data_IF_482883977611
#
_entry.id   IF_482883977611
#
_cell.length_a   1.000
_cell.length_b   1.000
_cell.length_c   1.000
_cell.angle_alpha   90.00
_cell.angle_beta   90.00
_cell.angle_gamma   90.00
#
_symmetry.space_group_name_H-M   'P 1'
#
loop_
_entity.id
_entity.type
_entity.pdbx_description
1 polymer ?
#
# COMPACT_ATOMS: atom_id res chain seq x y z
N UNK A 1 4.57 10.68 8.06
CA UNK A 1 3.53 9.37 7.83
C UNK A 1 2.70 9.53 8.16
N UNK A 2 1.44 9.67 6.64
CA UNK A 2 -0.13 9.73 7.25
C UNK A 2 -1.07 8.98 6.07
N UNK A 3 -0.41 8.63 5.47
CA UNK A 3 -0.54 7.80 4.34
C UNK A 3 -0.65 5.94 5.00
N UNK A 4 0.26 5.73 5.69
CA UNK A 4 0.51 4.51 5.27
C UNK A 4 -0.74 3.37 5.78
N UNK A 5 -1.92 3.95 6.47
CA UNK A 5 -3.21 3.43 6.79
C UNK A 5 -4.11 3.86 5.74
N UNK A 6 -3.94 4.63 4.73
CA UNK A 6 -5.22 5.18 3.89
C UNK A 6 -5.69 3.56 2.89
N UNK A 7 -5.19 2.85 2.56
CA UNK A 7 -5.76 1.40 2.12
C UNK A 7 -6.85 1.07 3.17
N UNK A 8 -6.62 1.19 4.66
CA UNK A 8 -7.49 0.37 5.71
C UNK A 8 -8.46 1.16 5.78
N UNK A 9 -8.43 2.48 5.78
CA UNK A 9 -9.47 3.83 5.77
C UNK A 9 -10.57 3.98 4.06
N UNK A 10 -9.35 3.59 3.44
CA UNK A 10 -10.39 4.12 1.88
C UNK A 10 -10.81 2.82 1.20
N UNK A 11 -10.09 1.70 0.80
CA UNK A 11 -10.24 0.33 0.19
C UNK A 11 -10.77 -0.95 1.24
N UNK A 12 -10.74 -1.10 2.57
CA UNK A 12 -11.23 -1.66 2.68
C UNK A 12 -12.68 -1.48 3.43
N UNK A 13 -12.49 -0.42 4.48
CA UNK A 13 -13.59 0.30 4.93
C UNK A 13 -14.84 1.07 4.17
N UNK A 14 -14.08 0.96 2.92
CA UNK A 14 -15.03 1.62 2.11
C UNK A 14 -16.17 3.11 2.36
N UNK A 15 -15.64 3.76 3.27
CA UNK A 15 -16.75 4.43 4.29
C UNK A 15 -17.33 3.81 5.18
N UNK A 16 -17.78 2.53 5.05
CA UNK A 16 -17.95 1.97 6.90
C UNK A 16 -17.63 2.46 7.54
N UNK A 17 -18.36 2.27 9.16
CA UNK A 17 -17.83 2.46 10.47
C UNK A 17 -17.86 1.19 11.31
N UNK A 18 -17.05 0.81 12.35
CA UNK A 18 -17.56 -0.31 12.82
C UNK A 18 -18.88 -0.49 13.33
N UNK A 19 -18.91 -1.54 13.37
CA UNK A 19 -20.27 -2.04 13.79
C UNK A 19 -20.89 -1.94 15.34
N UNK A 20 -19.63 -2.86 16.20
CA UNK A 20 -19.45 -3.06 17.71
C UNK A 20 -19.85 -1.70 18.15
N UNK A 21 -20.80 -1.79 19.40
CA UNK A 21 -20.83 -0.76 20.04
C UNK A 21 -20.27 -0.84 21.30
N UNK A 22 -19.61 -2.30 22.02
CA UNK A 22 -18.85 -2.17 22.72
C UNK A 22 -16.86 -2.64 22.47
N UNK A 23 -16.45 -1.93 23.64
CA UNK A 23 -15.29 -1.74 23.57
C UNK A 23 -14.12 -3.04 23.09
N UNK A 24 -15.09 -4.25 23.70
CA UNK A 24 -14.16 -5.34 23.27
C UNK A 24 -14.02 -5.69 21.43
N UNK A 25 -15.44 -5.31 21.01
CA UNK A 25 -16.09 -5.69 20.03
C UNK A 25 -15.37 -4.66 18.82
N UNK A 26 -15.65 -3.12 19.45
CA UNK A 26 -14.86 -2.72 18.53
C UNK A 26 -12.88 -2.86 18.14
N UNK A 27 -12.53 -3.50 19.07
CA UNK A 27 -10.98 -3.82 19.60
C UNK A 27 -10.85 -5.21 18.52
N UNK A 28 -11.64 -5.88 18.48
CA UNK A 28 -11.77 -7.32 18.08
C UNK A 28 -12.29 -6.93 16.00
N UNK A 29 -13.00 -5.96 15.76
CA UNK A 29 -12.99 -5.32 14.30
C UNK A 29 -11.99 -4.85 13.85
N UNK A 30 -11.02 -3.90 14.44
CA UNK A 30 -9.93 -3.12 14.75
C UNK A 30 -8.88 -4.48 14.48
N UNK A 31 -8.39 -5.24 15.32
CA UNK A 31 -7.71 -6.29 15.16
C UNK A 31 -7.97 -7.01 13.86
N UNK A 32 -8.75 -7.57 13.36
CA UNK A 32 -9.65 -8.07 11.94
C UNK A 32 -9.09 -7.32 10.72
N UNK A 33 -9.17 -6.14 10.70
CA UNK A 33 -9.20 -5.20 9.94
C UNK A 33 -7.38 -5.38 9.63
N UNK A 34 -6.80 -4.58 10.40
CA UNK A 34 -5.15 -5.09 10.63
C UNK A 34 -4.59 -6.28 10.07
N UNK A 35 -4.86 -7.35 10.62
CA UNK A 35 -4.78 -8.66 10.08
C UNK A 35 -4.66 -8.49 8.35
N UNK A 36 -6.11 -8.00 8.52
CA UNK A 36 -6.38 -8.39 6.71
C UNK A 36 -5.31 -7.73 5.91
N UNK A 37 -5.40 -6.19 6.17
CA UNK A 37 -4.61 -5.40 5.94
C UNK A 37 -2.80 -5.93 5.99
N UNK A 38 -2.36 -6.54 6.95
CA UNK A 38 -1.16 -7.02 7.37
C UNK A 38 -0.99 -8.44 6.11
N UNK A 39 -1.71 -9.10 5.92
CA UNK A 39 -1.90 -10.52 4.89
C UNK A 39 -1.70 -10.09 3.82
N UNK A 40 -2.42 -8.90 3.08
CA UNK A 40 -2.48 -8.69 2.00
C UNK A 40 -1.34 -7.99 1.52
N UNK A 41 -0.73 -6.85 2.82
CA UNK A 41 0.68 -6.64 2.37
C UNK A 41 1.91 -7.25 2.15
N UNK A 42 2.07 -8.62 2.57
CA UNK A 42 2.88 -9.44 3.02
C UNK A 42 2.70 -10.53 1.21
N UNK A 43 1.34 -10.32 0.72
CA UNK A 43 1.08 -11.25 0.06
C UNK A 43 1.71 -10.21 -1.65
N UNK A 44 1.48 -9.07 -1.10
CA UNK A 44 1.89 -7.57 -2.08
C UNK A 44 3.71 -8.06 -2.20
N UNK A 45 4.22 -7.89 -1.18
CA UNK A 45 5.67 -8.33 -0.82
C UNK A 45 6.77 -9.61 -1.57
N UNK A 46 5.54 -10.44 -1.37
CA UNK A 46 5.83 -12.17 -1.58
C UNK A 46 5.77 -11.91 -3.17
N UNK A 47 4.77 -11.18 -3.73
CA UNK A 47 4.66 -11.50 -4.75
C UNK A 47 5.54 -10.43 -5.66
N UNK A 48 5.71 -9.22 -5.56
CA UNK A 48 6.93 -8.33 -5.44
C UNK A 48 8.55 -8.76 -6.10
N UNK A 49 8.51 -9.67 -5.08
CA UNK A 49 10.13 -10.17 -4.59
C UNK A 49 10.19 -11.31 -5.73
N UNK A 50 9.12 -11.81 -6.21
CA UNK A 50 9.30 -12.98 -6.96
C UNK A 50 9.59 -12.70 -8.77
N UNK A 51 9.28 -11.32 -9.15
CA UNK A 51 9.89 -11.02 -10.34
C UNK A 51 10.92 -9.58 -10.04
N UNK A 52 12.12 -10.23 -10.40
CA UNK A 52 13.53 -9.03 -11.03
C UNK A 52 12.64 -7.44 -11.48
N UNK A 53 13.34 -6.66 -10.45
CA UNK A 53 13.20 -5.12 -11.17
C UNK A 53 11.65 -4.51 -11.12
N UNK A 54 10.72 -5.57 -10.58
CA UNK A 54 9.34 -5.10 -10.21
C UNK A 54 9.13 -3.88 -9.18
N UNK A 55 9.27 -2.89 -9.20
CA UNK A 55 8.62 -1.64 -8.21
C UNK A 55 7.61 -2.08 -7.72
N UNK A 56 7.82 -1.83 -6.27
CA UNK A 56 5.73 -2.47 -5.44
C UNK A 56 5.56 -1.20 -5.75
N UNK A 57 5.68 -0.18 -5.46
CA UNK A 57 5.00 0.72 -5.85
C UNK A 57 4.05 0.53 -6.68
N UNK A 58 4.16 -0.34 -7.86
CA UNK A 58 2.50 -0.50 -8.48
C UNK A 58 1.97 -1.26 -8.48
N UNK A 59 2.24 -2.53 -7.25
CA UNK A 59 1.55 -3.50 -6.68
C UNK A 59 0.03 -2.85 -6.31
N UNK A 60 -0.86 -2.77 -6.91
CA UNK A 60 -1.87 -2.16 -6.16
C UNK A 60 -2.90 -2.98 -5.14
N UNK A 61 -3.28 -2.50 -3.75
CA UNK A 61 -3.76 -3.37 -2.66
C UNK A 61 -5.02 -3.11 -3.20
N UNK A 62 -5.93 -2.45 -4.01
CA UNK A 62 -7.25 -2.98 -4.05
C UNK A 62 -7.29 -4.32 -5.16
N UNK A 63 -6.50 -4.24 -6.10
CA UNK A 63 -6.34 -5.53 -7.10
C UNK A 63 -6.30 -6.62 -5.97
N UNK A 64 -5.04 -6.87 -5.05
CA UNK A 64 -5.04 -7.71 -4.34
C UNK A 64 -5.73 -8.29 -3.04
N UNK A 65 -6.84 -6.99 -2.80
CA UNK A 65 -8.04 -7.02 -1.73
C UNK A 65 -9.11 -8.14 -2.59
N UNK A 66 -9.31 -7.31 -3.90
CA UNK A 66 -10.46 -7.85 -4.44
C UNK A 66 -10.22 -9.23 -5.10
N UNK A 67 -8.53 -9.73 -5.55
CA UNK A 67 -8.40 -11.21 -5.75
C UNK A 67 -8.69 -12.12 -4.70
N UNK A 68 -8.06 -11.78 -3.20
CA UNK A 68 -8.33 -12.04 -1.98
C UNK A 68 -9.68 -12.56 -1.63
N UNK A 69 -10.83 -11.51 -1.98
CA UNK A 69 -11.99 -11.72 -1.64
C UNK A 69 -12.66 -12.90 -2.92
N UNK A 70 -11.85 -12.54 -3.82
CA UNK A 70 -12.78 -13.75 -4.92
C UNK A 70 -12.29 -14.78 -4.57
N UNK A 71 -11.11 -15.38 -3.64
CA UNK A 71 -10.65 -16.60 -3.26
C UNK A 71 -11.79 -17.35 -2.33
N UNK A 72 -11.60 -16.22 -1.13
CA UNK A 72 -12.51 -16.70 -0.46
C UNK A 72 -14.26 -17.11 -0.85
N UNK A 73 -14.85 -16.64 -1.41
CA UNK A 73 -16.03 -16.23 -1.92
C UNK A 73 -16.19 -17.72 -3.26
N UNK A 74 -15.38 -17.99 -3.93
CA UNK A 74 -15.17 -19.13 -4.37
C UNK A 74 -14.38 -20.28 -3.98
N UNK A 75 -14.56 -20.34 -2.44
CA UNK A 75 -13.58 -21.29 -1.62
C UNK A 75 -12.25 -22.18 -2.51
N UNK A 76 -11.76 -20.84 -3.23
CA UNK A 76 -10.36 -21.59 -4.06
C UNK A 76 -9.06 -22.03 -2.91
N UNK A 77 -8.53 -23.00 -3.09
CA UNK A 77 -6.84 -22.78 -2.45
C UNK A 77 -7.65 -23.58 -1.23
N UNK A 78 -9.12 -24.26 -0.93
CA UNK A 78 -9.23 -24.73 0.28
C UNK A 78 -9.04 -25.96 0.78
N UNK A 79 -8.36 -27.04 -0.49
CA UNK A 79 -7.93 -28.32 -0.76
C UNK A 79 -6.31 -28.05 -0.72
N UNK A 80 -5.47 -28.74 0.26
CA UNK A 80 -4.31 -28.87 0.57
C UNK A 80 -3.44 -29.04 -0.52
N UNK A 81 -3.60 -30.09 -1.50
CA UNK A 81 -3.22 -30.47 -2.65
C UNK A 81 -2.49 -29.40 -3.40
N UNK A 82 -2.26 -28.41 -3.44
CA UNK A 82 -2.27 -27.52 -4.01
C UNK A 82 -0.58 -27.05 -3.45
N UNK A 83 0.50 -26.73 -4.27
CA UNK A 83 1.87 -26.08 -3.88
C UNK A 83 1.31 -24.80 -3.60
N UNK A 84 1.53 -24.12 -2.65
CA UNK A 84 1.52 -22.38 -1.71
C UNK A 84 2.56 -22.10 -2.48
N UNK A 85 2.62 -21.59 -4.08
CA UNK A 85 3.47 -20.68 -4.45
C UNK A 85 3.74 -19.40 -3.68
N UNK A 86 5.03 -18.59 -3.80
CA UNK A 86 4.87 -17.17 -3.22
C UNK A 86 4.37 -16.18 -3.37
N UNK A 87 3.72 -16.42 -5.34
CA UNK A 87 2.80 -15.10 -5.28
C UNK A 87 1.50 -15.53 -4.78
N UNK A 88 1.22 -17.10 -4.89
CA UNK A 88 -0.24 -17.33 -4.73
C UNK A 88 -0.86 -17.17 -6.09
N UNK A 89 -2.38 -17.50 -6.11
CA UNK A 89 -3.39 -16.96 -6.22
C UNK A 89 -3.46 -15.24 -6.71
N UNK A 90 -3.48 -14.53 -5.41
CA UNK A 90 -3.41 -12.99 -5.23
C UNK A 90 -2.45 -12.42 -6.12
N UNK A 91 -1.16 -12.63 -5.73
CA UNK A 91 0.21 -12.19 -6.48
C UNK A 91 0.04 -12.53 -7.72
N UNK A 92 0.07 -13.01 -8.22
CA UNK A 92 -0.53 -13.52 -10.18
C UNK A 92 -1.55 -12.77 -10.07
N UNK A 93 -2.17 -12.07 -10.29
CA UNK A 93 -3.61 -11.12 -10.14
C UNK A 93 -3.09 -9.58 -10.04
N UNK A 94 -2.14 -9.46 -9.31
CA UNK A 94 -1.60 -8.18 -9.03
C UNK A 94 -0.35 -8.24 -9.98
N UNK A 95 0.64 -9.23 -10.34
CA UNK A 95 1.67 -9.03 -11.25
C UNK A 95 1.18 -8.83 -12.82
N UNK A 96 -0.53 -9.61 -13.04
CA UNK A 96 -0.81 -9.33 -14.42
C UNK A 96 -1.33 -7.50 -14.59
N UNK A 97 -2.01 -7.06 -13.51
CA UNK A 97 -2.43 -5.81 -13.23
C UNK A 97 -1.34 -4.69 -12.55
N UNK A 98 -0.10 -4.43 -12.53
CA UNK A 98 0.80 -3.58 -12.59
C UNK A 98 0.72 -2.50 -12.82
N UNK A 99 0.36 -1.49 -11.89
CA UNK A 99 0.19 -0.25 -12.29
C UNK A 99 0.99 0.59 -13.12
N UNK A 100 0.74 1.60 -13.84
CA UNK A 100 1.89 2.49 -14.78
C UNK A 100 2.66 3.15 -13.54
N UNK A 101 4.09 2.86 -14.32
CA UNK A 101 5.44 3.44 -13.48
C UNK A 101 5.03 4.79 -12.67
N UNK A 102 5.14 4.96 -11.47
CA UNK A 102 4.62 6.32 -10.77
C UNK A 102 5.69 6.80 -11.41
N UNK A 103 5.21 8.52 -11.30
CA UNK A 103 6.36 9.45 -11.76
C UNK A 103 6.69 10.55 -10.73
N UNK A 104 7.80 10.36 -10.59
CA UNK A 104 8.05 11.10 -9.23
C UNK A 104 7.55 12.88 -9.07
N UNK A 105 7.18 13.29 -8.17
CA UNK A 105 6.17 14.31 -8.02
C UNK A 105 7.49 14.59 -6.97
N UNK A 106 8.04 15.75 -6.95
CA UNK A 106 8.88 16.95 -6.32
C UNK A 106 8.20 18.27 -6.14
N UNK A 107 8.26 18.73 -5.66
CA UNK A 107 8.07 20.03 -5.12
C UNK A 107 8.67 20.35 -3.93
N UNK A 108 9.31 22.03 -3.84
CA UNK A 108 9.66 22.37 -2.90
C UNK A 108 8.68 22.89 -1.74
N UNK A 109 9.56 22.58 -0.30
CA UNK A 109 8.55 22.43 0.87
C UNK A 109 7.73 24.05 0.91
N UNK A 110 6.64 23.77 0.78
CA UNK A 110 5.35 24.91 1.03
C UNK A 110 5.04 25.14 2.23
N UNK A 111 4.29 25.74 2.91
CA UNK A 111 4.08 26.06 4.13
C UNK A 111 2.42 26.05 4.00
N UNK A 112 1.54 25.17 4.22
CA UNK A 112 0.39 24.93 4.02
C UNK A 112 -0.49 26.12 4.09
N UNK A 113 -0.10 26.93 5.06
CA UNK A 113 -0.68 28.35 5.59
C UNK A 113 0.05 29.38 5.43
N UNK A 114 1.08 30.17 5.05
CA UNK A 114 1.52 31.64 4.49
C UNK A 114 0.68 32.34 5.45
N UNK A 115 1.10 33.04 6.51
CA UNK A 115 0.60 34.20 7.17
C UNK A 115 -0.52 34.90 6.41
N UNK A 116 -1.97 35.13 7.10
CA UNK A 116 -3.25 35.56 6.60
C UNK A 116 -3.54 34.72 5.11
N UNK A 117 -5.05 34.99 5.66
CA UNK A 117 -5.87 34.58 4.62
C UNK A 117 -6.02 35.03 2.89
N UNK A 118 -5.07 36.04 2.64
CA UNK A 118 -4.75 36.49 1.32
C UNK A 118 -3.20 36.50 0.52
N UNK A 119 -2.41 36.41 1.57
CA UNK A 119 -0.99 36.27 1.33
C UNK A 119 -0.44 35.02 0.09
N UNK A 120 -1.40 34.02 -0.15
CA UNK A 120 -0.89 32.87 -0.80
C UNK A 120 -1.16 33.63 -2.66
N UNK A 121 -1.70 34.61 -2.43
CA UNK A 121 -2.12 35.57 -4.00
C UNK A 121 -0.82 36.25 -4.41
N UNK A 122 0.12 36.78 -3.45
CA UNK A 122 1.04 37.21 -3.64
C UNK A 122 2.19 37.06 -3.40
N UNK A 123 2.36 35.00 -3.39
CA UNK A 123 3.64 34.31 -3.07
C UNK A 123 3.59 34.29 -4.69
N UNK A 124 5.20 34.52 -5.18
CA UNK A 124 5.28 33.95 -6.86
C UNK A 124 5.96 32.57 -6.64
N UNK A 125 4.97 31.78 -6.64
CA UNK A 125 4.84 29.83 -6.45
C UNK A 125 5.45 30.01 -7.91
N UNK A 126 6.74 29.56 -7.76
CA UNK A 126 7.68 28.66 -8.73
C UNK A 126 6.75 27.49 -9.29
N UNK A 127 6.77 27.55 -10.53
CA UNK A 127 6.20 26.34 -11.39
C UNK A 127 6.83 25.53 -12.39
N UNK A 128 8.00 25.71 -12.09
CA UNK A 128 9.28 25.24 -12.67
C UNK A 128 8.91 23.49 -12.43
N UNK A 129 9.06 22.52 -12.89
CA UNK A 129 9.26 21.10 -12.94
C UNK A 129 10.25 20.50 -13.90
N UNK A 130 10.81 20.06 -12.46
CA UNK A 130 12.22 19.66 -12.58
C UNK A 130 12.52 17.98 -12.73
N UNK A 131 12.64 17.58 -13.35
CA UNK A 131 13.36 16.16 -13.63
C UNK A 131 13.86 15.59 -12.26
N UNK A 132 13.46 14.73 -11.65
CA UNK A 132 14.62 14.15 -10.41
C UNK A 132 14.52 13.12 -10.04
N UNK A 133 15.60 12.48 -9.46
CA UNK A 133 15.66 10.73 -9.97
C UNK A 133 16.19 10.41 -8.49
N UNK A 134 15.40 9.60 -7.68
CA UNK A 134 15.52 8.82 -6.31
C UNK A 134 16.20 7.69 -6.59
N UNK A 135 17.41 7.56 -5.93
CA UNK A 135 18.22 6.35 -5.86
C UNK A 135 17.91 5.83 -4.69
N UNK A 136 17.81 4.48 -3.72
CA UNK A 136 17.48 4.19 -2.74
C UNK A 136 18.31 2.97 -2.35
N UNK A 137 19.27 3.21 -1.85
CA UNK A 137 20.72 1.81 -1.58
C UNK A 137 19.92 1.20 -0.52
N UNK A 138 19.83 0.12 -0.13
CA UNK A 138 19.59 -0.10 1.17
C UNK A 138 20.92 -1.28 1.73
N UNK A 139 21.31 -0.60 2.50
CA UNK A 139 22.47 -0.98 3.47
C UNK A 139 22.36 -2.47 4.21
N UNK A 140 22.51 -3.40 3.62
CA UNK A 140 22.23 -4.97 4.59
C UNK A 140 23.71 -4.19 5.57
N UNK A 141 23.40 -3.86 6.99
CA UNK A 141 24.01 -4.24 8.20
C UNK A 141 24.15 -5.61 7.59
N UNK A 142 25.63 -6.32 7.31
CA UNK A 142 26.08 -7.44 7.79
C UNK A 142 26.44 -7.54 9.33
N UNK A 143 26.05 -9.18 9.51
CA UNK A 143 26.43 -8.84 11.29
C UNK A 143 28.30 -8.67 11.16
N UNK A 144 28.34 -7.75 11.94
CA UNK A 144 29.61 -6.92 12.48
C UNK A 144 30.68 -8.65 13.07
N UNK A 145 31.25 -9.30 11.60
CA UNK A 145 31.97 -10.18 12.20
C UNK A 145 33.15 -10.06 13.34
N UNK A 146 33.34 -10.46 14.19
CA UNK A 146 33.96 -10.30 15.42
C UNK A 146 35.40 -9.33 15.33
#
# INVERSE_FOLDING_TARGET
MESAYFALKKSMLGRRVLRARTLPGIAQEIYALLTVYQVIRIAIADATGTVPETDPDRASFSIALQAARDQVIQAAGVIADTTIDLAGAIGRAVLDNLMPARRLRVSPRAVKRPLSRYAYKSLRVDRRTYKATISIDILLTGPNSP
#
